data_IF_372697115810
#
_entry.id   IF_372697115810
#
_cell.length_a   1.000
_cell.length_b   1.000
_cell.length_c   1.000
_cell.angle_alpha   90.00
_cell.angle_beta   90.00
_cell.angle_gamma   90.00
#
_symmetry.space_group_name_H-M   'P 1'
#
loop_
_entity.id
_entity.type
_entity.pdbx_description
1 polymer ?
#
# COMPACT_ATOMS: atom_id res chain seq x y z
N UNK A 1 -6.90 17.84 10.08
CA UNK A 1 -7.13 17.48 8.73
C UNK A 1 -5.49 17.90 8.26
N UNK A 2 -4.51 16.60 7.82
CA UNK A 2 -3.06 17.00 7.85
C UNK A 2 -3.29 17.41 5.89
N UNK A 3 -2.40 17.81 5.41
CA UNK A 3 -2.08 17.81 3.94
C UNK A 3 -1.81 16.95 2.91
N UNK A 4 -1.58 16.00 3.52
CA UNK A 4 -1.64 14.50 2.73
C UNK A 4 -3.14 13.93 2.35
N UNK A 5 -4.31 14.12 3.03
CA UNK A 5 -4.92 13.51 2.54
C UNK A 5 -5.66 13.96 1.15
N UNK A 6 -5.00 15.58 0.92
CA UNK A 6 -5.57 15.88 -0.16
C UNK A 6 -4.83 15.69 -1.76
N UNK A 7 -3.31 15.18 -1.37
CA UNK A 7 -2.52 14.75 -2.35
C UNK A 7 -3.25 13.65 -3.36
N UNK A 8 -3.41 13.96 -5.00
CA UNK A 8 -3.90 13.33 -6.01
C UNK A 8 -4.37 11.93 -5.82
N UNK A 9 -2.73 11.28 -6.13
CA UNK A 9 -2.95 10.05 -6.10
C UNK A 9 -2.75 9.33 -4.61
N UNK A 10 -3.50 7.68 -4.25
CA UNK A 10 -3.43 7.46 -3.14
C UNK A 10 -3.37 5.69 -3.68
N UNK A 11 -2.18 4.98 -3.23
CA UNK A 11 -2.26 3.66 -2.96
C UNK A 11 -3.56 3.23 -2.06
N UNK A 12 -4.17 2.12 -1.86
CA UNK A 12 -5.43 1.97 -1.13
C UNK A 12 -5.35 0.62 -0.94
N UNK A 13 -5.59 0.01 0.64
CA UNK A 13 -6.00 -1.35 0.82
C UNK A 13 -6.53 -1.51 1.79
N UNK A 14 -8.03 -2.58 1.62
CA UNK A 14 -8.80 -2.42 2.55
C UNK A 14 -8.09 -3.82 3.94
N UNK A 15 -8.41 -3.08 5.21
CA UNK A 15 -8.14 -3.52 6.18
C UNK A 15 -9.55 -5.01 6.56
N UNK A 16 -11.00 -4.94 5.54
CA UNK A 16 -11.72 -5.96 6.00
C UNK A 16 -11.75 -6.73 5.56
N UNK A 17 -11.06 -7.29 4.02
CA UNK A 17 -10.60 -8.02 3.40
C UNK A 17 -9.36 -9.25 3.88
N UNK A 18 -9.21 -10.35 3.29
CA UNK A 18 -8.73 -10.95 3.61
C UNK A 18 -7.87 -11.47 2.53
N UNK A 19 -7.68 -10.40 2.01
CA UNK A 19 -6.25 -10.56 0.62
C UNK A 19 -5.88 -9.39 0.78
N UNK A 20 -4.37 -9.54 0.15
CA UNK A 20 -3.49 -8.01 -0.07
C UNK A 20 -3.73 -8.16 -0.98
N UNK A 21 -4.20 -7.11 -1.81
CA UNK A 21 -4.74 -6.09 -2.98
C UNK A 21 -4.41 -5.02 -2.58
N UNK A 22 -2.80 -4.10 -2.65
CA UNK A 22 -3.14 -2.90 -3.08
C UNK A 22 -3.03 -1.98 -4.55
N UNK A 23 -4.27 -0.92 -4.56
CA UNK A 23 -4.59 -0.38 -5.69
C UNK A 23 -4.21 0.71 -5.45
N UNK A 24 -3.80 1.55 -6.75
CA UNK A 24 -3.81 2.65 -6.47
C UNK A 24 -5.34 3.50 -7.34
N UNK A 25 -5.29 4.40 -6.50
CA UNK A 25 -6.61 5.27 -6.63
C UNK A 25 -5.87 6.52 -7.23
N UNK A 26 -7.05 7.00 -8.32
CA UNK A 26 -6.45 8.40 -9.30
C UNK A 26 -7.54 8.98 -8.90
N UNK A 27 -7.99 10.52 -8.78
CA UNK A 27 -8.58 11.59 -8.49
C UNK A 27 -9.88 11.34 -9.14
N UNK A 28 -10.52 11.65 -8.95
CA UNK A 28 -12.28 11.19 -9.61
C UNK A 28 -12.62 12.38 -9.76
N UNK A 29 -13.04 12.91 -10.88
CA UNK A 29 -13.77 14.56 -11.06
C UNK A 29 -12.63 15.61 -10.55
N UNK A 30 -11.18 15.35 -11.04
CA UNK A 30 -10.10 16.28 -10.24
C UNK A 30 -10.32 16.85 -8.89
N UNK A 31 -10.94 15.69 -8.03
CA UNK A 31 -10.89 16.02 -6.62
C UNK A 31 -10.35 14.57 -5.81
N UNK A 32 -9.76 14.71 -5.19
CA UNK A 32 -8.65 13.66 -4.26
C UNK A 32 -9.93 12.48 -3.72
N UNK A 33 -9.58 11.17 -3.80
CA UNK A 33 -10.70 10.43 -3.41
C UNK A 33 -10.77 10.56 -1.97
N UNK A 34 -11.39 10.14 -0.97
CA UNK A 34 -11.60 10.44 0.37
C UNK A 34 -11.79 8.62 0.83
N UNK A 35 -11.39 8.26 1.68
CA UNK A 35 -11.90 6.81 2.21
C UNK A 35 -12.38 6.96 3.50
N UNK A 36 -13.08 5.90 3.89
CA UNK A 36 -13.93 5.48 5.65
C UNK A 36 -12.72 5.08 6.20
N UNK A 37 -13.42 4.52 7.95
CA UNK A 37 -11.98 4.13 8.69
C UNK A 37 -11.40 2.48 8.05
N UNK A 38 -12.29 1.72 7.42
CA UNK A 38 -12.09 0.90 7.23
C UNK A 38 -10.83 0.49 5.94
N UNK A 39 -10.44 1.38 5.38
CA UNK A 39 -9.33 1.66 4.36
C UNK A 39 -7.73 2.46 5.02
N UNK A 40 -6.97 1.56 4.46
CA UNK A 40 -5.43 2.20 4.52
C UNK A 40 -5.28 2.47 3.68
N UNK A 41 -4.39 3.68 3.47
CA UNK A 41 -3.49 4.29 2.44
C UNK A 41 -2.17 5.08 2.71
N UNK A 42 -1.14 5.35 1.47
CA UNK A 42 -0.47 6.16 0.95
C UNK A 42 -0.61 7.24 0.08
N UNK A 43 -0.46 8.40 0.66
CA UNK A 43 -0.85 9.60 -0.23
C UNK A 43 0.39 10.13 -1.32
N UNK A 44 0.23 10.70 -2.51
CA UNK A 44 1.10 10.44 -3.22
C UNK A 44 0.78 12.07 -4.27
N UNK A 45 1.96 12.95 -4.14
CA UNK A 45 1.55 13.71 -5.18
C UNK A 45 2.06 13.87 -6.56
N UNK A 46 3.09 12.84 -7.09
CA UNK A 46 3.23 12.49 -8.18
C UNK A 46 3.09 11.01 -8.81
N UNK A 47 2.72 10.79 -10.00
CA UNK A 47 2.01 9.32 -10.62
C UNK A 47 2.93 8.03 -10.23
N UNK A 48 4.18 8.69 -11.11
CA UNK A 48 5.36 7.83 -11.80
C UNK A 48 5.67 7.52 -10.20
N UNK A 49 5.66 7.84 -9.08
CA UNK A 49 6.27 7.50 -7.64
C UNK A 49 4.79 6.60 -7.05
N UNK A 50 4.16 7.13 -7.16
CA UNK A 50 2.86 6.48 -6.73
C UNK A 50 2.53 4.55 -7.61
N UNK A 51 2.84 4.74 -8.94
CA UNK A 51 3.37 3.47 -9.46
C UNK A 51 4.79 2.65 -9.54
N UNK A 52 5.49 3.38 -8.90
CA UNK A 52 6.46 2.54 -8.58
C UNK A 52 6.43 1.98 -7.09
N UNK A 53 6.15 2.61 -6.35
CA UNK A 53 5.57 2.09 -4.93
C UNK A 53 4.26 1.36 -5.13
N UNK A 54 3.59 0.83 -5.97
CA UNK A 54 2.43 -0.03 -6.12
C UNK A 54 3.15 -1.31 -6.30
N UNK A 55 4.10 -0.96 -7.92
CA UNK A 55 4.83 -2.37 -8.13
C UNK A 55 5.72 -2.97 -6.64
N UNK A 56 6.27 -2.32 -6.21
CA UNK A 56 6.93 -2.87 -4.96
C UNK A 56 5.72 -3.62 -3.71
N UNK A 57 5.13 -3.30 -3.61
CA UNK A 57 3.98 -3.40 -2.91
C UNK A 57 3.57 -4.98 -3.05
N UNK A 58 2.86 -4.69 -4.53
CA UNK A 58 2.51 -5.83 -4.91
C UNK A 58 3.66 -6.94 -5.89
N UNK A 59 4.90 -6.73 -5.61
CA UNK A 59 5.82 -8.13 -6.00
C UNK A 59 5.74 -9.04 -5.08
N UNK A 60 6.46 -9.83 -5.69
CA UNK A 60 6.30 -11.75 -5.00
C UNK A 60 6.77 -11.03 -3.58
N UNK A 61 7.99 -10.80 -3.39
CA UNK A 61 8.43 -10.77 -2.17
C UNK A 61 7.81 -9.71 -1.42
N UNK A 62 7.43 -8.43 -1.91
CA UNK A 62 6.72 -7.54 -0.52
C UNK A 62 5.42 -8.36 -0.32
N UNK A 63 4.74 -8.86 -1.22
CA UNK A 63 3.48 -10.09 -0.69
C UNK A 63 3.76 -10.95 0.17
N UNK A 64 4.88 -11.92 0.18
CA UNK A 64 5.21 -12.89 1.00
C UNK A 64 5.37 -12.52 2.16
N UNK A 65 6.35 -11.13 1.94
CA UNK A 65 6.64 -10.45 3.25
C UNK A 65 5.12 -10.47 4.29
N UNK A 66 4.31 -9.46 3.94
CA UNK A 66 3.22 -9.60 4.53
C UNK A 66 2.54 -10.92 5.07
N UNK A 67 2.22 -11.24 4.07
CA UNK A 67 1.73 -12.82 4.16
C UNK A 67 2.09 -13.43 5.57
N UNK A 68 3.22 -13.40 5.46
CA UNK A 68 4.43 -13.73 6.40
C UNK A 68 3.65 -13.54 8.28
N UNK A 69 3.24 -11.90 8.13
CA UNK A 69 3.15 -11.98 8.87
C UNK A 69 2.00 -11.36 9.79
N UNK A 70 0.72 -11.73 8.90
CA UNK A 70 -0.54 -11.67 8.90
C UNK A 70 -1.09 -12.68 9.57
N UNK A 71 -1.66 -12.86 10.63
CA UNK A 71 -3.08 -13.82 11.03
C UNK A 71 -4.40 -13.38 10.40
N UNK A 72 -4.41 -14.76 9.61
CA UNK A 72 -4.89 -14.45 8.77
C UNK A 72 -7.04 -15.07 9.14
N UNK A 73 -6.80 -15.73 10.21
CA UNK A 73 -7.98 -16.28 11.24
C UNK A 73 -8.88 -14.82 11.68
N UNK A 74 -7.70 -13.53 12.01
CA UNK A 74 -8.43 -12.41 12.59
C UNK A 74 -9.80 -12.22 11.76
N UNK A 75 -11.11 -11.00 12.43
CA UNK A 75 -11.55 -10.37 11.80
C UNK A 75 -11.27 -9.29 10.76
N UNK A 76 -9.98 -8.67 11.39
CA UNK A 76 -9.35 -7.73 10.58
C UNK A 76 -7.83 -7.91 10.86
N UNK A 77 -7.29 -8.81 9.62
CA UNK A 77 -6.20 -9.60 9.70
C UNK A 77 -4.73 -8.49 9.29
N UNK A 78 -5.41 -7.23 8.37
CA UNK A 78 -4.85 -6.34 8.06
C UNK A 78 -4.61 -5.37 8.93
N UNK A 79 -3.55 -5.10 9.74
CA UNK A 79 -3.38 -3.73 10.51
C UNK A 79 -2.34 -2.79 10.53
N UNK A 80 -2.88 -1.38 10.51
CA UNK A 80 -1.42 -0.88 10.65
C UNK A 80 0.15 -0.65 10.80
N UNK A 81 0.07 -1.65 11.78
CA UNK A 81 1.46 -2.34 12.57
C UNK A 81 2.14 -3.00 10.98
N UNK A 82 1.38 -4.31 10.80
CA UNK A 82 2.05 -4.96 9.85
C UNK A 82 2.43 -3.98 8.53
N UNK A 83 1.55 -3.28 8.27
CA UNK A 83 1.72 -2.52 7.01
C UNK A 83 3.18 -1.19 7.24
N UNK A 84 2.78 -1.05 8.24
CA UNK A 84 4.25 0.31 8.88
C UNK A 84 5.60 -0.80 9.47
N UNK A 85 6.02 -1.91 8.70
CA UNK A 85 6.55 -2.78 9.50
C UNK A 85 8.04 -2.90 8.16
N UNK A 86 7.22 -3.16 6.75
CA UNK A 86 8.19 -3.07 5.72
C UNK A 86 8.66 -1.87 4.95
N UNK A 87 9.83 -2.08 5.01
CA UNK A 87 10.75 -0.78 4.47
C UNK A 87 11.16 -1.19 2.80
N UNK A 88 10.11 0.44 2.47
CA UNK A 88 10.48 0.02 0.82
C UNK A 88 11.75 0.38 0.11
N UNK A 89 12.51 0.94 0.89
CA UNK A 89 13.98 1.46 0.19
C UNK A 89 14.82 0.06 -0.30
N UNK A 90 14.56 -0.60 1.34
CA UNK A 90 15.22 -2.24 1.79
C UNK A 90 14.68 -3.22 0.78
N UNK A 91 13.00 -3.37 0.34
CA UNK A 91 12.49 -4.05 -0.10
C UNK A 91 12.84 -3.79 -1.91
N UNK A 92 13.30 -2.84 -2.41
CA UNK A 92 13.63 -2.44 -3.88
C UNK A 92 15.01 -2.58 -4.38
N UNK A 93 16.04 -2.32 -3.39
CA UNK A 93 17.22 -2.68 -3.22
C UNK A 93 17.62 -4.60 -3.23
N UNK A 94 16.60 -5.16 -2.75
CA UNK A 94 16.71 -6.63 -2.60
C UNK A 94 16.27 -7.45 -3.90
N UNK A 95 15.03 -6.66 -4.68
CA UNK A 95 14.53 -7.05 -5.81
C UNK A 95 15.28 -6.59 -7.11
N UNK A 96 15.97 -5.73 -7.05
CA UNK A 96 17.34 -5.54 -7.99
C UNK A 96 18.28 -6.42 -7.55
N UNK A 97 18.75 -6.43 -6.44
CA UNK A 97 20.15 -7.53 -6.47
C UNK A 97 19.33 -9.24 -7.25
N UNK A 98 18.17 -9.51 -7.23
CA UNK A 98 17.40 -10.79 -7.79
C UNK A 98 17.38 -10.47 -8.90
N UNK A 99 17.59 -9.60 -9.59
CA UNK A 99 17.62 -9.26 -11.30
C UNK A 99 19.22 -9.32 -11.92
N UNK A 100 20.36 -9.55 -11.31
CA UNK A 100 21.45 -9.48 -11.73
C UNK A 100 21.74 -10.96 -11.74
#
# INVERSE_FOLDING_TARGET
MGSYSFSPFKIAISGLYKKLNFNLILPYQNQPVIFDDTVYFLSFDDLDTAQKTLQLLNSSLGREFYFSLIFWDEKRPIKTRILNSLNLSVLAEKLLSYKL
#
